data_IF_313487055688
#
_entry.id   IF_313487055688
#
_cell.length_a   1.000
_cell.length_b   1.000
_cell.length_c   1.000
_cell.angle_alpha   90.00
_cell.angle_beta   90.00
_cell.angle_gamma   90.00
#
_symmetry.space_group_name_H-M   'P 1'
#
loop_
_entity.id
_entity.type
_entity.pdbx_description
1 polymer ?
#
# COMPACT_ATOMS: atom_id res chain seq x y z
N UNK A 1 -27.76 -12.06 91.08
CA UNK A 1 -26.41 -11.19 90.47
C UNK A 1 -26.37 -11.11 89.00
N UNK A 2 -26.83 -9.90 88.42
CA UNK A 2 -26.91 -10.03 86.69
C UNK A 2 -25.63 -8.64 87.25
N UNK A 3 -24.47 -8.78 85.98
CA UNK A 3 -23.80 -7.76 85.99
C UNK A 3 -24.52 -6.44 84.83
N UNK A 4 -24.61 -5.75 85.15
CA UNK A 4 -24.81 -4.59 84.17
C UNK A 4 -23.76 -4.20 83.54
N UNK A 5 -24.41 -4.43 82.29
CA UNK A 5 -23.80 -3.85 81.02
C UNK A 5 -23.99 -2.15 80.36
N UNK A 6 -23.31 -1.12 80.32
CA UNK A 6 -23.12 -0.38 80.14
C UNK A 6 -23.55 -0.31 78.70
N UNK A 7 -24.75 0.83 78.18
CA UNK A 7 -24.98 1.27 76.83
C UNK A 7 -23.76 1.39 76.40
N UNK A 8 -22.94 1.58 75.37
CA UNK A 8 -21.93 2.17 74.56
C UNK A 8 -22.41 2.58 72.97
N UNK A 9 -23.24 3.09 73.38
CA UNK A 9 -24.58 3.22 71.76
C UNK A 9 -23.62 4.88 71.74
N UNK A 10 -22.68 5.06 71.65
CA UNK A 10 -22.25 6.32 71.34
C UNK A 10 -22.78 6.64 69.61
N UNK A 11 -23.58 7.03 69.37
CA UNK A 11 -24.23 8.32 68.33
C UNK A 11 -23.03 8.63 67.38
N UNK A 12 -22.03 8.03 66.64
CA UNK A 12 -21.53 8.14 65.60
C UNK A 12 -22.03 9.65 64.56
N UNK A 13 -22.23 10.56 65.04
CA UNK A 13 -22.44 11.73 64.01
C UNK A 13 -21.53 11.55 62.90
N UNK A 14 -22.06 10.91 61.84
CA UNK A 14 -21.70 11.36 60.45
C UNK A 14 -21.11 12.33 60.29
N UNK A 15 -20.15 12.70 59.63
CA UNK A 15 -19.93 14.08 59.53
C UNK A 15 -21.04 14.74 58.47
N UNK A 16 -21.11 15.52 57.79
CA UNK A 16 -22.18 15.97 56.97
C UNK A 16 -21.00 16.08 55.93
N UNK A 17 -21.89 15.25 54.98
CA UNK A 17 -21.12 15.44 53.21
C UNK A 17 -21.10 16.49 52.45
N UNK A 18 -19.59 17.02 52.17
CA UNK A 18 -19.86 18.30 51.58
C UNK A 18 -20.68 18.56 50.79
N UNK A 19 -21.49 19.40 50.42
CA UNK A 19 -22.62 19.66 49.91
C UNK A 19 -21.86 19.40 48.08
N UNK A 20 -22.66 18.51 47.32
CA UNK A 20 -21.91 18.80 46.09
C UNK A 20 -21.96 19.65 44.92
N UNK A 21 -21.13 20.49 44.62
CA UNK A 21 -21.18 21.74 43.99
C UNK A 21 -22.69 21.12 42.91
N UNK A 22 -23.63 22.33 42.55
CA UNK A 22 -24.90 22.00 41.58
C UNK A 22 -23.61 22.00 40.41
N UNK A 23 -24.82 20.43 39.67
CA UNK A 23 -24.41 20.58 38.41
C UNK A 23 -24.35 21.80 37.20
N UNK A 24 -22.91 21.86 37.23
CA UNK A 24 -23.08 23.41 35.89
C UNK A 24 -23.98 22.38 34.47
N UNK A 25 -25.40 23.32 34.46
CA UNK A 25 -26.08 23.54 33.54
C UNK A 25 -25.14 23.17 32.21
N UNK A 26 -26.07 22.20 30.74
CA UNK A 26 -25.59 22.48 29.96
C UNK A 26 -24.75 23.34 29.24
N UNK A 27 -25.99 24.33 29.21
CA UNK A 27 -25.61 25.91 28.83
C UNK A 27 -24.45 27.00 29.26
N UNK A 28 -23.71 26.22 30.46
CA UNK A 28 -22.24 26.73 30.88
C UNK A 28 -21.20 25.97 30.21
N UNK A 29 -21.37 25.44 29.59
CA UNK A 29 -20.14 23.48 29.24
C UNK A 29 -19.71 24.88 28.02
N UNK A 30 -18.54 25.03 27.67
CA UNK A 30 -18.13 25.30 26.24
C UNK A 30 -18.04 24.64 25.38
N UNK A 31 -18.53 24.49 24.15
CA UNK A 31 -18.55 23.31 23.07
C UNK A 31 -17.78 22.51 22.96
N UNK A 32 -16.43 22.39 23.23
CA UNK A 32 -15.90 21.25 23.52
C UNK A 32 -15.44 20.37 24.81
N UNK A 33 -16.23 21.07 25.41
CA UNK A 33 -16.71 19.86 26.64
C UNK A 33 -17.95 19.06 26.64
N UNK A 34 -18.83 19.53 25.13
CA UNK A 34 -19.96 18.44 25.41
C UNK A 34 -19.17 17.18 24.03
N UNK A 35 -19.49 16.06 25.02
CA UNK A 35 -18.93 15.17 24.14
C UNK A 35 -19.21 15.25 22.92
N UNK A 36 -20.56 14.70 22.31
CA UNK A 36 -21.52 14.56 20.98
C UNK A 36 -20.58 15.03 20.01
N UNK A 37 -20.90 16.62 20.35
CA UNK A 37 -20.13 17.46 19.63
C UNK A 37 -18.76 17.67 19.38
N UNK A 38 -18.15 17.49 20.17
CA UNK A 38 -16.43 17.11 20.18
C UNK A 38 -16.26 16.04 19.23
N UNK A 39 -16.65 14.87 19.55
CA UNK A 39 -16.94 13.77 18.71
C UNK A 39 -17.08 13.85 16.88
N UNK A 40 -18.31 14.45 16.97
CA UNK A 40 -18.64 14.81 15.55
C UNK A 40 -17.61 15.91 14.84
N UNK A 41 -16.83 16.88 15.94
CA UNK A 41 -16.16 17.36 15.33
C UNK A 41 -14.62 17.17 15.05
N UNK A 42 -14.38 16.14 16.34
CA UNK A 42 -13.20 15.28 15.46
C UNK A 42 -13.53 14.30 14.45
N UNK A 43 -15.06 13.88 14.01
CA UNK A 43 -15.10 13.24 12.99
C UNK A 43 -15.06 13.99 11.74
N UNK A 44 -15.33 14.83 11.68
CA UNK A 44 -15.91 16.06 10.57
C UNK A 44 -14.71 16.93 10.26
N UNK A 45 -13.58 16.86 10.97
CA UNK A 45 -12.03 17.17 11.00
C UNK A 45 -11.17 15.99 10.31
N UNK A 46 -11.51 14.77 10.67
CA UNK A 46 -11.11 13.55 9.94
C UNK A 46 -11.17 13.37 8.48
N UNK A 47 -12.86 13.46 8.56
CA UNK A 47 -13.60 13.57 7.00
C UNK A 47 -12.83 14.71 6.08
N UNK A 48 -12.91 15.52 6.66
CA UNK A 48 -12.18 16.73 6.42
C UNK A 48 -10.92 16.64 5.23
N UNK A 49 -10.09 15.92 6.25
CA UNK A 49 -8.74 16.07 6.24
C UNK A 49 -8.63 14.73 4.66
N UNK A 50 -9.29 13.80 5.04
CA UNK A 50 -9.54 12.18 3.52
C UNK A 50 -10.16 13.15 2.31
N UNK A 51 -10.63 14.18 2.54
CA UNK A 51 -11.68 14.89 1.50
C UNK A 51 -10.28 15.63 0.87
N UNK A 52 -9.68 16.37 1.70
CA UNK A 52 -8.72 17.47 1.70
C UNK A 52 -7.62 16.42 0.92
N UNK A 53 -6.99 15.64 1.87
CA UNK A 53 -6.40 14.62 0.92
C UNK A 53 -6.37 13.52 -0.41
N UNK A 54 -7.64 13.80 -0.54
CA UNK A 54 -7.97 13.16 -1.95
C UNK A 54 -7.69 14.45 -2.90
N UNK A 55 -8.11 15.65 -2.65
CA UNK A 55 -8.74 16.68 -3.89
C UNK A 55 -7.23 16.84 -4.01
N UNK A 56 -6.26 17.04 -3.18
CA UNK A 56 -4.61 18.17 -3.23
C UNK A 56 -3.78 16.18 -3.98
N UNK A 57 -4.56 14.89 -3.67
CA UNK A 57 -3.82 13.90 -4.57
C UNK A 57 -2.68 13.95 -5.41
N UNK A 58 -2.75 14.83 -6.20
CA UNK A 58 -1.29 15.18 -7.37
C UNK A 58 -0.35 15.76 -6.65
N UNK A 59 -0.37 16.90 -5.89
CA UNK A 59 0.15 17.28 -4.97
C UNK A 59 1.16 16.35 -4.14
N UNK A 60 0.65 15.46 -3.56
CA UNK A 60 0.94 14.24 -2.37
C UNK A 60 1.61 13.16 -2.52
N UNK A 61 1.46 12.92 -4.08
CA UNK A 61 2.02 12.07 -4.37
C UNK A 61 3.32 11.84 -4.90
N UNK A 62 3.38 12.85 -5.23
CA UNK A 62 5.73 13.07 -5.49
C UNK A 62 6.48 12.73 -3.58
N UNK A 63 5.34 14.04 -2.85
CA UNK A 63 5.55 13.57 -1.52
C UNK A 63 5.95 12.26 -0.70
N UNK A 64 4.82 11.40 -1.06
CA UNK A 64 4.11 10.39 -0.50
C UNK A 64 5.20 9.67 -0.95
N UNK A 65 5.45 9.04 -2.24
CA UNK A 65 6.89 8.48 -3.57
C UNK A 65 8.22 8.68 -2.44
N UNK A 66 8.28 10.15 -2.20
CA UNK A 66 9.73 10.65 -1.84
C UNK A 66 9.99 10.10 -0.43
N UNK A 67 8.44 9.87 0.49
CA UNK A 67 8.80 10.07 1.88
C UNK A 67 9.05 8.57 1.98
N UNK A 68 7.98 7.60 1.40
CA UNK A 68 7.97 6.37 1.39
C UNK A 68 9.76 5.86 0.81
N UNK A 69 10.43 6.65 0.05
CA UNK A 69 12.34 6.51 -0.38
C UNK A 69 12.92 6.72 0.50
N UNK A 70 12.61 7.55 0.87
CA UNK A 70 13.59 8.12 2.48
C UNK A 70 13.23 7.19 3.14
N UNK A 71 12.23 6.86 3.66
CA UNK A 71 12.25 5.65 4.65
C UNK A 71 12.48 4.29 4.28
N UNK A 72 12.55 3.91 3.06
CA UNK A 72 13.25 2.83 2.25
C UNK A 72 14.41 2.58 2.65
N UNK A 73 15.51 3.67 2.53
CA UNK A 73 16.64 4.29 2.03
C UNK A 73 17.49 4.43 3.25
N UNK A 74 16.60 4.71 4.30
CA UNK A 74 16.84 5.54 5.69
C UNK A 74 18.22 4.32 6.32
N UNK A 75 17.43 2.61 6.18
CA UNK A 75 18.53 2.36 6.92
C UNK A 75 20.54 1.93 6.30
N UNK A 76 19.99 2.24 4.57
CA UNK A 76 21.90 2.15 4.26
C UNK A 76 22.20 3.35 4.24
N UNK A 77 21.65 4.61 4.79
CA UNK A 77 22.11 5.77 4.94
C UNK A 77 22.31 5.89 6.65
N UNK A 78 22.14 5.19 7.30
CA UNK A 78 22.54 5.33 8.11
C UNK A 78 23.20 3.55 9.03
N UNK A 79 23.93 3.09 7.92
CA UNK A 79 25.06 1.48 7.74
C UNK A 79 26.41 2.93 7.05
N UNK A 80 25.46 3.66 6.03
CA UNK A 80 26.73 4.17 5.95
C UNK A 80 27.49 5.47 6.40
N UNK A 81 26.87 5.78 7.21
CA UNK A 81 27.32 7.21 8.37
C UNK A 81 27.82 6.18 9.64
N UNK A 82 27.63 5.18 10.06
CA UNK A 82 27.98 4.42 11.22
C UNK A 82 29.19 3.62 10.66
N UNK A 83 29.08 3.61 9.37
CA UNK A 83 30.34 2.41 8.83
C UNK A 83 31.47 3.32 8.21
N UNK A 84 31.16 3.95 7.04
CA UNK A 84 32.33 4.94 6.26
C UNK A 84 32.51 6.63 7.15
N UNK A 85 31.72 6.92 8.11
CA UNK A 85 32.05 8.27 9.01
C UNK A 85 31.38 9.46 7.46
N UNK A 86 30.63 9.30 6.28
CA UNK A 86 30.57 10.19 5.39
C UNK A 86 29.32 10.91 6.13
N UNK A 87 29.50 12.10 5.63
CA UNK A 87 28.17 13.00 6.35
C UNK A 87 26.57 12.74 5.80
N UNK A 88 25.66 12.90 6.52
CA UNK A 88 24.27 12.21 6.09
C UNK A 88 24.02 13.03 4.58
N UNK A 89 23.89 14.42 4.25
CA UNK A 89 24.03 14.90 3.46
C UNK A 89 24.60 14.68 1.98
N UNK A 90 26.11 13.55 2.22
CA UNK A 90 26.83 13.28 1.37
C UNK A 90 26.32 11.88 0.77
N UNK A 91 26.09 10.97 1.90
CA UNK A 91 25.42 9.94 1.56
C UNK A 91 24.48 9.53 0.87
N UNK A 92 23.36 10.76 1.22
CA UNK A 92 21.80 10.72 0.49
C UNK A 92 21.97 11.24 -0.87
N UNK A 93 23.65 12.73 -0.98
CA UNK A 93 23.64 13.26 -2.63
C UNK A 93 24.08 11.69 -3.49
N UNK A 94 25.23 10.81 -2.80
CA UNK A 94 25.76 9.35 -3.76
C UNK A 94 24.40 8.35 -3.74
N UNK A 95 23.86 8.50 -3.41
CA UNK A 95 23.03 7.56 -3.03
C UNK A 95 21.12 7.79 -4.17
N UNK A 96 21.29 9.47 -4.59
CA UNK A 96 20.76 9.94 -5.25
C UNK A 96 21.53 10.41 -6.73
N UNK A 97 22.85 10.10 -6.95
CA UNK A 97 23.13 10.26 -8.15
C UNK A 97 23.53 8.78 -8.45
N UNK A 98 23.83 7.63 -8.16
CA UNK A 98 24.20 6.50 -7.76
C UNK A 98 22.55 5.81 -8.53
N UNK A 99 21.47 6.53 -7.75
CA UNK A 99 19.73 5.69 -8.56
C UNK A 99 19.43 6.44 -9.73
N UNK A 100 19.97 7.99 -10.05
CA UNK A 100 19.91 8.49 -11.26
C UNK A 100 20.82 7.72 -12.07
N UNK A 101 22.22 7.35 -12.12
CA UNK A 101 23.39 6.73 -12.79
C UNK A 101 22.13 5.20 -13.58
N UNK A 102 21.92 4.50 -12.42
CA UNK A 102 21.22 3.44 -12.73
C UNK A 102 20.17 3.59 -13.24
N UNK A 103 19.22 4.32 -13.03
CA UNK A 103 18.01 4.77 -13.76
C UNK A 103 18.11 4.66 -15.40
N UNK A 104 19.04 5.99 -15.49
CA UNK A 104 19.61 6.13 -16.86
C UNK A 104 20.17 5.03 -17.73
N UNK A 105 21.14 4.29 -16.73
CA UNK A 105 21.50 2.93 -17.18
C UNK A 105 20.26 2.16 -17.74
N UNK A 106 19.25 1.67 -16.63
CA UNK A 106 18.47 1.12 -17.11
C UNK A 106 17.15 1.62 -18.54
N UNK A 107 17.18 2.56 -18.45
CA UNK A 107 16.29 2.91 -19.25
C UNK A 107 17.29 3.10 -20.89
N UNK A 108 18.64 3.16 -21.07
CA UNK A 108 18.63 2.66 -21.51
C UNK A 108 19.45 1.45 -22.05
N UNK A 109 19.37 0.71 -21.38
CA UNK A 109 19.85 -0.53 -21.39
C UNK A 109 18.09 -2.06 -21.96
N UNK A 110 17.03 -1.29 -21.50
CA UNK A 110 15.97 -2.11 -21.30
C UNK A 110 14.88 -1.17 -22.41
N UNK A 111 14.52 0.35 -22.02
CA UNK A 111 14.21 1.35 -22.98
C UNK A 111 13.95 0.59 -24.10
N UNK A 112 15.12 0.20 -25.13
CA UNK A 112 14.94 -0.26 -26.18
C UNK A 112 13.97 -1.46 -26.46
N UNK A 113 14.25 -2.21 -26.27
CA UNK A 113 13.41 -3.85 -25.70
C UNK A 113 12.16 -3.36 -25.50
N UNK A 114 11.49 -2.94 -24.33
CA UNK A 114 10.70 -2.08 -24.45
C UNK A 114 9.68 -1.57 -25.03
N UNK A 115 10.42 -0.14 -25.77
CA UNK A 115 9.51 0.14 -26.95
C UNK A 115 9.52 -0.59 -28.04
N UNK A 116 10.42 -1.40 -28.49
CA UNK A 116 10.16 -2.10 -29.43
C UNK A 116 9.13 -3.62 -29.35
N UNK A 117 9.12 -4.40 -27.86
CA UNK A 117 7.68 -4.68 -27.33
C UNK A 117 6.25 -3.58 -27.47
N UNK A 118 6.49 -2.72 -27.28
CA UNK A 118 5.07 -1.81 -27.10
C UNK A 118 5.04 -1.60 -28.24
N UNK A 119 5.47 -0.96 -29.58
CA UNK A 119 5.40 -0.69 -30.64
C UNK A 119 4.88 -1.95 -31.84
N UNK A 120 5.58 -3.08 -31.01
CA UNK A 120 4.93 -4.29 -31.91
C UNK A 120 3.78 -4.43 -31.69
N UNK A 121 3.38 -4.56 -30.25
CA UNK A 121 1.72 -4.64 -29.77
C UNK A 121 1.01 -3.71 -30.92
N UNK A 122 1.08 -2.34 -30.35
CA UNK A 122 0.45 -1.46 -31.50
C UNK A 122 0.23 -2.11 -32.43
N UNK A 123 1.33 -2.36 -33.24
CA UNK A 123 1.01 -2.69 -34.94
C UNK A 123 0.15 -3.40 -35.34
N UNK A 124 0.00 -4.75 -33.99
CA UNK A 124 -0.62 -5.80 -34.61
C UNK A 124 -2.04 -5.65 -33.93
N UNK A 125 -2.34 -4.75 -32.97
CA UNK A 125 -4.14 -4.76 -32.40
C UNK A 125 -4.65 -4.40 -33.73
N UNK A 126 -4.58 -3.75 -34.49
CA UNK A 126 -5.28 -4.04 -35.83
C UNK A 126 -5.93 -4.94 -36.51
N UNK A 127 -4.83 -6.01 -36.15
CA UNK A 127 -4.73 -7.05 -36.91
C UNK A 127 -5.70 -8.33 -36.07
N UNK A 128 -5.57 -8.11 -34.64
CA UNK A 128 -6.27 -8.92 -33.19
C UNK A 128 -7.26 -8.29 -33.61
N UNK A 129 -7.78 -7.33 -34.01
CA UNK A 129 -9.45 -6.68 -34.12
C UNK A 129 -10.16 -7.73 -35.01
N UNK A 130 -9.31 -7.37 -36.39
CA UNK A 130 -9.84 -8.03 -37.59
C UNK A 130 -9.77 -9.26 -37.45
N UNK A 131 -9.37 -10.57 -36.82
CA UNK A 131 -9.24 -11.54 -36.86
C UNK A 131 -9.77 -12.28 -35.74
N UNK A 132 -10.20 -11.16 -34.65
CA UNK A 132 -11.68 -11.48 -33.74
C UNK A 132 -12.80 -11.32 -34.60
N UNK A 133 -12.64 -10.21 -35.35
CA UNK A 133 -14.12 -10.01 -36.16
C UNK A 133 -14.37 -10.96 -36.99
N UNK A 134 -13.45 -11.54 -37.66
CA UNK A 134 -13.70 -12.73 -39.14
C UNK A 134 -13.88 -13.74 -38.21
N UNK A 135 -13.64 -14.19 -37.66
CA UNK A 135 -14.21 -15.50 -36.70
C UNK A 135 -15.07 -15.33 -35.92
N UNK A 136 -15.60 -14.27 -35.01
CA UNK A 136 -16.63 -14.45 -34.45
C UNK A 136 -17.40 -13.79 -35.19
N UNK A 137 -17.43 -13.34 -36.57
CA UNK A 137 -18.69 -12.85 -37.12
C UNK A 137 -19.18 -11.31 -36.38
N UNK A 138 -18.39 -10.79 -35.44
CA UNK A 138 -18.72 -9.81 -34.81
C UNK A 138 -18.28 -8.55 -35.42
N UNK A 139 -19.51 -7.67 -35.14
CA UNK A 139 -19.08 -5.99 -35.49
C UNK A 139 -18.86 -4.94 -33.87
N UNK A 140 -17.58 -5.14 -34.55
CA UNK A 140 -16.76 -4.55 -33.16
C UNK A 140 -16.88 -2.90 -32.81
N UNK A 141 -17.39 -2.36 -33.96
CA UNK A 141 -17.96 -0.40 -33.94
C UNK A 141 -16.92 -0.26 -32.75
N UNK A 142 -17.58 0.49 -32.26
CA UNK A 142 -17.56 1.74 -30.68
C UNK A 142 -15.88 0.90 -30.05
N UNK A 143 -15.56 0.20 -29.75
CA UNK A 143 -14.70 -0.70 -29.63
C UNK A 143 -13.72 -0.91 -30.30
N UNK A 144 -13.82 -0.91 -31.44
CA UNK A 144 -12.31 -1.11 -32.65
C UNK A 144 -11.66 0.32 -32.53
N UNK A 145 -13.06 1.47 -32.57
CA UNK A 145 -12.34 3.00 -32.73
C UNK A 145 -11.48 3.09 -31.43
N UNK A 146 -11.89 2.87 -30.18
CA UNK A 146 -11.09 2.89 -29.01
C UNK A 146 -9.86 2.23 -28.91
N UNK A 147 -9.47 1.03 -29.27
CA UNK A 147 -8.54 0.20 -29.15
C UNK A 147 -7.20 0.69 -30.03
N UNK A 148 -8.04 1.05 -31.40
CA UNK A 148 -7.13 1.63 -32.71
C UNK A 148 -6.80 3.05 -32.16
N UNK A 149 -7.19 4.13 -31.76
CA UNK A 149 -6.76 5.06 -31.33
C UNK A 149 -5.57 4.51 -29.74
N UNK A 150 -5.70 3.91 -29.15
CA UNK A 150 -4.71 3.25 -27.77
C UNK A 150 -3.95 3.10 -29.00
N UNK A 151 -3.81 2.01 -29.89
CA UNK A 151 -2.76 1.54 -30.41
C UNK A 151 -1.99 2.77 -31.30
N UNK A 152 -2.82 3.82 -31.73
CA UNK A 152 -1.66 4.75 -32.63
C UNK A 152 -1.09 5.96 -31.23
N UNK A 153 -1.50 6.19 -29.84
CA UNK A 153 -1.17 6.58 -29.26
C UNK A 153 -0.07 6.04 -28.62
N UNK A 154 0.13 4.45 -28.68
CA UNK A 154 1.50 4.05 -27.94
C UNK A 154 2.29 3.94 -29.14
N UNK A 155 1.99 4.29 -30.75
CA UNK A 155 2.69 3.95 -31.66
C UNK A 155 3.87 5.15 -31.74
N UNK A 156 2.96 6.60 -31.43
CA UNK A 156 3.79 7.62 -31.22
C UNK A 156 4.21 8.03 -29.98
N UNK A 157 3.89 7.16 -29.02
CA UNK A 157 4.34 7.54 -27.48
C UNK A 157 4.74 6.55 -26.69
N UNK A 158 5.44 5.33 -26.99
CA UNK A 158 5.77 3.85 -26.54
C UNK A 158 5.53 3.80 -24.56
N UNK A 159 6.16 5.08 -24.15
CA UNK A 159 6.45 5.32 -22.70
C UNK A 159 5.22 5.83 -22.17
N UNK A 160 4.02 5.92 -22.93
CA UNK A 160 2.92 6.94 -22.57
C UNK A 160 1.87 5.95 -21.71
N UNK A 161 2.02 4.53 -21.54
CA UNK A 161 1.54 3.39 -20.63
C UNK A 161 2.44 3.86 -19.30
N UNK A 162 3.83 4.61 -19.29
CA UNK A 162 4.35 4.97 -17.99
C UNK A 162 3.67 6.07 -16.88
N UNK A 163 2.71 6.91 -17.93
CA UNK A 163 2.25 7.90 -17.40
C UNK A 163 1.59 8.28 -16.31
N UNK A 164 0.16 7.53 -16.47
CA UNK A 164 -0.48 7.32 -15.38
C UNK A 164 -0.05 6.86 -13.98
N UNK A 165 1.15 6.07 -14.24
CA UNK A 165 1.67 5.67 -12.54
C UNK A 165 2.68 6.84 -12.20
N UNK A 166 3.18 8.16 -13.09
CA UNK A 166 3.78 8.74 -12.22
C UNK A 166 2.61 10.44 -12.18
N UNK A 167 1.72 10.55 -12.76
CA UNK A 167 0.48 11.82 -13.01
C UNK A 167 -0.13 11.41 -11.22
N UNK A 168 -0.32 10.48 -10.61
CA UNK A 168 -1.37 9.98 -9.58
C UNK A 168 -2.44 10.32 -9.53
N UNK A 169 -3.35 10.56 -10.79
CA UNK A 169 -4.61 10.47 -11.19
C UNK A 169 -5.00 9.33 -11.32
N UNK A 170 -6.04 9.04 -10.31
CA UNK A 170 -6.61 8.01 -9.90
C UNK A 170 -7.48 7.19 -10.77
N UNK A 171 -6.90 7.07 -12.12
CA UNK A 171 -7.39 6.66 -13.32
C UNK A 171 -6.80 5.28 -14.10
N UNK A 172 -6.29 4.76 -13.01
CA UNK A 172 -5.76 3.39 -13.43
C UNK A 172 -6.49 2.62 -14.52
N UNK A 173 -7.86 2.29 -13.78
CA UNK A 173 -8.78 1.47 -14.69
C UNK A 173 -9.28 2.49 -15.78
N UNK A 174 -9.32 3.73 -15.95
CA UNK A 174 -9.15 4.97 -17.03
C UNK A 174 -8.21 4.98 -18.09
N UNK A 175 -7.02 3.49 -18.17
CA UNK A 175 -6.36 3.44 -19.31
C UNK A 175 -6.78 3.39 -20.58
N UNK A 176 -8.12 3.17 -20.98
CA UNK A 176 -8.84 2.94 -22.20
C UNK A 176 -9.51 4.94 -22.73
N UNK A 177 -9.19 5.92 -21.59
CA UNK A 177 -9.83 6.83 -21.61
C UNK A 177 -9.31 8.54 -21.53
N UNK A 178 -7.88 8.16 -21.56
CA UNK A 178 -6.88 9.48 -21.41
C UNK A 178 -5.32 9.20 -21.42
N UNK A 179 -5.17 9.28 -22.56
CA UNK A 179 -3.53 9.42 -22.70
C UNK A 179 -2.96 10.75 -22.90
N UNK A 180 -3.85 11.53 -21.83
CA UNK A 180 -3.19 12.72 -22.01
C UNK A 180 -2.85 13.40 -20.04
N UNK A 181 -1.62 12.44 -20.11
CA UNK A 181 -0.92 13.60 -18.73
C UNK A 181 0.05 14.31 -19.85
N UNK A 182 0.16 15.30 -19.61
CA UNK A 182 1.12 15.98 -19.93
C UNK A 182 2.56 15.84 -19.50
N UNK A 183 3.74 16.49 -20.55
CA UNK A 183 4.97 16.17 -20.29
C UNK A 183 5.52 16.57 -19.25
N UNK A 184 4.59 17.42 -18.42
CA UNK A 184 4.76 18.14 -17.53
C UNK A 184 5.10 17.63 -16.20
N UNK A 185 3.91 16.47 -15.89
CA UNK A 185 3.43 16.05 -14.57
C UNK A 185 4.85 14.78 -14.75
N UNK A 186 5.18 14.39 -15.68
CA UNK A 186 6.41 13.41 -15.48
C UNK A 186 7.51 14.62 -15.51
N UNK A 187 7.92 15.37 -15.82
CA UNK A 187 9.07 15.84 -15.54
C UNK A 187 8.87 16.88 -14.06
N UNK A 188 7.87 17.10 -13.51
CA UNK A 188 7.83 17.58 -11.88
C UNK A 188 7.70 16.67 -11.18
N UNK A 189 7.45 15.53 -11.27
CA UNK A 189 7.43 14.62 -10.66
C UNK A 189 8.58 13.50 -10.27
N UNK A 190 9.86 14.19 -11.52
CA UNK A 190 11.09 13.67 -11.89
C UNK A 190 11.75 14.49 -11.08
N UNK A 191 11.97 15.53 -11.23
CA UNK A 191 12.75 16.75 -10.12
C UNK A 191 12.14 16.88 -8.26
N UNK A 192 10.69 16.73 -8.05
CA UNK A 192 10.29 16.84 -7.17
C UNK A 192 10.36 15.88 -6.08
N UNK A 193 10.77 14.59 -6.73
CA UNK A 193 10.76 13.39 -5.75
C UNK A 193 12.25 13.17 -5.54
N UNK A 194 12.95 13.46 -5.64
CA UNK A 194 14.61 13.44 -5.77
C UNK A 194 14.84 14.52 -4.84
N UNK A 195 14.24 15.89 -5.23
CA UNK A 195 14.13 17.39 -3.86
C UNK A 195 13.64 16.62 -2.58
N UNK A 196 12.41 16.31 -2.25
CA UNK A 196 11.73 15.47 -1.29
C UNK A 196 12.21 14.21 -0.51
N UNK A 197 12.68 13.25 -1.24
CA UNK A 197 13.27 12.74 -1.14
C UNK A 197 14.98 12.54 -0.07
N UNK A 198 15.70 13.71 -0.76
CA UNK A 198 16.56 14.83 0.29
C UNK A 198 16.25 15.36 1.32
N UNK A 199 15.31 16.13 1.46
CA UNK A 199 14.70 16.85 2.48
C UNK A 199 14.13 15.92 3.67
N UNK A 200 13.32 15.14 3.33
CA UNK A 200 13.06 13.91 4.20
C UNK A 200 14.15 12.68 4.69
N UNK A 201 14.73 12.40 4.01
CA UNK A 201 15.90 11.58 4.42
C UNK A 201 17.08 12.59 5.25
N UNK A 202 17.27 13.97 4.83
CA UNK A 202 18.26 14.68 5.93
C UNK A 202 17.75 14.92 7.06
N UNK A 203 16.31 15.39 7.42
CA UNK A 203 15.80 16.14 8.21
C UNK A 203 15.14 14.65 9.39
N UNK A 204 15.14 13.26 8.24
CA UNK A 204 14.21 11.94 9.18
C UNK A 204 14.41 12.29 10.87
N UNK A 205 15.58 11.86 11.23
CA UNK A 205 16.05 11.79 12.53
C UNK A 205 15.60 12.82 13.30
N UNK A 206 16.09 13.87 13.13
CA UNK A 206 15.52 15.01 13.78
C UNK A 206 14.15 15.31 14.12
N UNK A 207 13.39 15.14 12.78
CA UNK A 207 11.45 15.18 12.74
C UNK A 207 11.35 14.55 13.94
N UNK A 208 11.55 13.24 14.26
CA UNK A 208 11.57 11.99 14.90
C UNK A 208 11.92 12.22 16.51
N UNK A 209 13.08 12.84 16.51
CA UNK A 209 13.17 13.13 18.14
C UNK A 209 12.84 14.33 18.30
N UNK A 210 11.92 15.20 18.37
CA UNK A 210 11.12 16.95 17.87
C UNK A 210 9.74 16.00 18.44
N UNK A 211 9.53 15.31 17.88
CA UNK A 211 8.01 14.61 17.79
C UNK A 211 8.36 13.88 19.81
N UNK A 212 9.45 13.51 20.32
CA UNK A 212 9.56 12.44 21.01
C UNK A 212 9.53 13.78 22.67
N UNK A 213 9.65 14.66 21.99
CA UNK A 213 10.17 15.92 23.17
C UNK A 213 8.77 16.50 23.49
N UNK A 214 7.62 16.39 22.66
CA UNK A 214 6.08 16.38 23.14
C UNK A 214 5.81 15.25 23.76
N UNK A 215 6.30 14.30 23.75
CA UNK A 215 5.46 13.12 24.52
C UNK A 215 5.77 13.09 26.17
N UNK A 216 4.70 13.16 27.47
CA UNK A 216 5.49 13.19 28.18
C UNK A 216 5.93 11.96 28.88
N UNK A 217 6.69 12.16 30.01
CA UNK A 217 8.09 11.54 30.40
C UNK A 217 7.27 9.43 30.68
N UNK A 218 6.56 9.56 31.02
CA UNK A 218 5.87 8.19 31.72
C UNK A 218 5.14 7.35 30.25
N UNK A 219 4.89 8.25 29.79
CA UNK A 219 4.56 7.56 28.17
C UNK A 219 5.75 7.12 27.21
N UNK A 220 6.66 7.83 27.20
CA UNK A 220 7.83 7.60 26.56
C UNK A 220 8.26 6.10 26.10
N UNK A 221 8.45 5.16 27.06
CA UNK A 221 8.93 3.51 27.04
C UNK A 221 8.01 2.91 25.96
N UNK A 222 6.41 3.57 26.32
CA UNK A 222 5.37 2.90 25.50
C UNK A 222 5.31 3.34 24.12
N UNK A 223 5.28 4.34 23.90
CA UNK A 223 5.22 5.02 22.47
C UNK A 223 6.58 4.72 21.57
N UNK A 224 7.24 4.71 22.02
CA UNK A 224 9.09 4.27 21.46
C UNK A 224 8.53 2.77 20.78
N UNK A 225 8.28 1.71 22.00
CA UNK A 225 7.91 1.16 21.58
C UNK A 225 6.85 0.62 20.11
N UNK A 226 6.06 1.20 20.36
CA UNK A 226 4.90 1.37 19.42
C UNK A 226 5.20 1.88 18.37
N UNK A 227 6.11 2.93 18.12
CA UNK A 227 7.01 3.28 17.05
C UNK A 227 8.22 2.24 16.14
N UNK A 228 8.81 1.46 17.09
CA UNK A 228 9.33 0.75 16.34
C UNK A 228 8.48 -0.45 15.61
N UNK A 229 8.04 -1.04 16.29
CA UNK A 229 6.89 -1.70 16.04
C UNK A 229 6.40 -1.38 14.57
N UNK A 230 6.09 -0.17 14.92
CA UNK A 230 5.23 0.07 13.06
C UNK A 230 6.05 0.52 12.14
N UNK A 231 7.76 1.01 12.66
CA UNK A 231 8.91 0.90 11.50
C UNK A 231 8.86 -0.32 11.53
N UNK A 232 9.04 -1.47 11.97
CA UNK A 232 9.69 -2.72 11.75
C UNK A 232 8.20 -3.08 10.52
N UNK A 233 7.14 -2.85 10.93
CA UNK A 233 5.67 -3.22 9.65
C UNK A 233 6.01 -2.91 8.54
N UNK A 234 6.22 -1.49 8.88
CA UNK A 234 6.08 -0.99 7.35
C UNK A 234 7.34 -1.05 6.64
N UNK A 235 8.64 -1.05 6.95
CA UNK A 235 9.91 -0.93 6.37
C UNK A 235 10.41 -2.61 6.10
N UNK A 236 9.23 -3.45 6.87
CA UNK A 236 9.66 -4.65 6.45
C UNK A 236 9.00 -5.03 4.97
N UNK A 237 7.42 -4.64 5.11
CA UNK A 237 6.44 -4.53 4.00
C UNK A 237 7.38 -4.11 2.73
N UNK A 238 7.47 -3.14 2.57
CA UNK A 238 7.99 -2.16 1.36
C UNK A 238 8.68 -2.83 1.11
N UNK A 239 10.29 -3.02 1.57
CA UNK A 239 11.50 -3.87 1.33
C UNK A 239 11.16 -5.18 0.85
N UNK A 240 10.32 -5.58 1.42
CA UNK A 240 9.91 -7.42 0.99
C UNK A 240 9.52 -7.15 0.05
N UNK A 241 8.39 -6.63 0.15
CA UNK A 241 7.59 -6.31 -1.51
C UNK A 241 8.20 -5.79 -2.73
N UNK A 242 9.29 -5.14 -2.54
CA UNK A 242 9.75 -4.48 -3.70
C UNK A 242 10.53 -5.53 -4.04
N UNK A 243 11.46 -5.88 -3.23
CA UNK A 243 12.17 -7.88 -3.41
C UNK A 243 11.75 -8.84 -4.39
N UNK A 244 10.42 -9.15 -3.89
CA UNK A 244 9.72 -10.24 -4.41
C UNK A 244 9.30 -9.67 -5.86
N UNK A 245 8.89 -8.47 -5.93
CA UNK A 245 8.20 -7.93 -7.19
C UNK A 245 9.56 -7.61 -7.89
N UNK A 246 10.47 -7.31 -7.77
CA UNK A 246 11.76 -7.73 -9.05
C UNK A 246 12.23 -8.70 -8.99
N UNK A 247 12.23 -9.90 -8.15
CA UNK A 247 12.49 -11.40 -8.97
C UNK A 247 11.38 -11.90 -9.25
N UNK A 248 10.03 -11.51 -8.74
CA UNK A 248 8.74 -12.04 -9.76
C UNK A 248 8.71 -11.66 -11.27
N UNK A 249 8.81 -10.16 -11.27
CA UNK A 249 9.23 -9.65 -12.87
C UNK A 249 10.62 -10.41 -13.54
N UNK A 250 11.58 -10.58 -12.79
CA UNK A 250 12.65 -11.72 -13.83
C UNK A 250 12.21 -13.01 -13.99
N UNK A 251 11.39 -13.73 -13.41
CA UNK A 251 10.80 -14.93 -13.04
C UNK A 251 9.99 -15.17 -14.47
N UNK A 252 8.85 -14.18 -14.32
CA UNK A 252 7.61 -14.15 -15.20
C UNK A 252 8.19 -13.79 -16.57
N UNK A 253 9.33 -12.73 -16.66
CA UNK A 253 9.54 -12.60 -18.20
C UNK A 253 10.40 -13.72 -18.75
N UNK A 254 11.24 -14.40 -17.77
CA UNK A 254 11.76 -15.70 -18.26
C UNK A 254 10.54 -16.75 -18.56
N UNK A 255 9.47 -17.20 -17.40
CA UNK A 255 8.21 -17.82 -18.02
C UNK A 255 7.86 -17.62 -19.48
N UNK A 256 7.32 -16.57 -19.57
CA UNK A 256 6.61 -15.97 -20.54
C UNK A 256 7.74 -15.94 -21.68
N UNK A 257 9.11 -15.96 -21.60
CA UNK A 257 9.63 -16.33 -22.82
C UNK A 257 9.84 -17.77 -23.41
N UNK A 258 9.89 -18.81 -22.40
CA UNK A 258 10.34 -19.75 -22.31
C UNK A 258 8.88 -20.41 -22.95
N UNK A 259 7.62 -20.38 -22.47
CA UNK A 259 6.42 -20.24 -23.42
C UNK A 259 6.08 -19.66 -24.62
N UNK A 260 6.94 -19.06 -25.84
CA UNK A 260 6.93 -18.38 -26.41
C UNK A 260 6.03 -17.19 -26.51
N UNK A 261 5.67 -16.58 -25.53
CA UNK A 261 4.63 -15.60 -25.51
C UNK A 261 5.66 -14.15 -25.89
N UNK A 262 4.72 -13.62 -26.87
CA UNK A 262 6.00 -12.36 -27.86
C UNK A 262 6.37 -11.15 -27.07
N UNK A 263 5.01 -10.96 -25.97
CA UNK A 263 5.71 -9.84 -25.35
C UNK A 263 6.26 -10.04 -23.72
N UNK A 264 6.96 -11.41 -23.89
CA UNK A 264 7.33 -11.77 -22.84
C UNK A 264 8.12 -11.03 -21.62
N UNK A 265 8.76 -9.43 -22.07
CA UNK A 265 9.78 -9.58 -21.44
C UNK A 265 8.54 -8.10 -20.60
N UNK A 266 7.89 -7.32 -21.81
CA UNK A 266 6.55 -6.55 -21.15
C UNK A 266 5.35 -7.02 -20.36
N UNK A 267 5.27 -7.80 -20.54
CA UNK A 267 4.27 -8.77 -19.70
C UNK A 267 4.91 -9.13 -18.51
N UNK A 268 5.58 -9.86 -18.30
CA UNK A 268 6.50 -10.41 -16.82
C UNK A 268 7.02 -8.64 -16.29
N UNK A 269 7.49 -8.04 -16.82
CA UNK A 269 7.65 -6.34 -15.81
C UNK A 269 6.29 -6.21 -15.83
N UNK A 270 5.39 -6.43 -16.36
CA UNK A 270 4.09 -5.90 -15.91
C UNK A 270 3.31 -6.56 -14.35
N UNK A 271 3.65 -7.92 -14.87
CA UNK A 271 3.03 -8.85 -14.02
C UNK A 271 3.47 -8.67 -12.19
N UNK A 272 5.25 -8.71 -12.80
CA UNK A 272 6.42 -8.41 -11.36
C UNK A 272 5.83 -7.59 -11.07
N UNK A 273 5.52 -6.46 -11.46
CA UNK A 273 5.45 -5.07 -10.78
C UNK A 273 4.04 -5.16 -10.34
N UNK A 274 3.09 -6.03 -10.54
CA UNK A 274 1.54 -5.93 -9.95
C UNK A 274 1.61 -7.03 -8.60
N UNK A 275 2.88 -7.82 -8.65
CA UNK A 275 2.90 -8.75 -7.39
C UNK A 275 3.32 -7.64 -6.24
N UNK A 276 3.41 -6.49 -5.93
CA UNK A 276 3.43 -5.28 -5.09
C UNK A 276 2.27 -5.26 -4.25
N UNK A 277 1.26 -5.77 -5.30
CA UNK A 277 -0.62 -4.77 -4.69
C UNK A 277 -0.25 -6.99 -4.50
N UNK A 278 -0.98 -7.27 -3.26
CA UNK A 278 -1.18 -8.83 -3.63
C UNK A 278 -2.22 -9.45 -4.26
N UNK A 279 -1.88 -10.31 -4.65
CA UNK A 279 -3.07 -11.53 -5.76
C UNK A 279 -3.12 -10.79 -7.33
N UNK A 280 -2.64 -9.16 -6.95
CA UNK A 280 -3.16 -8.61 -8.55
C UNK A 280 -2.09 -8.62 -9.84
N UNK A 281 -0.76 -10.02 -9.00
CA UNK A 281 -0.33 -10.96 -10.59
C UNK A 281 -1.11 -11.94 -10.72
N UNK A 282 -2.47 -12.47 -10.65
CA UNK A 282 -3.02 -12.88 -11.36
C UNK A 282 -3.77 -12.52 -12.58
N UNK A 283 -4.08 -11.28 -12.73
CA UNK A 283 -4.03 -10.61 -13.57
C UNK A 283 -3.40 -10.87 -15.29
N UNK A 284 -2.32 -11.08 -14.66
CA UNK A 284 -0.82 -11.58 -15.83
C UNK A 284 -1.29 -12.80 -16.54
N UNK A 285 -1.98 -13.69 -15.23
CA UNK A 285 -1.99 -15.06 -16.51
C UNK A 285 -3.07 -15.55 -17.55
N UNK A 286 -4.23 -14.86 -17.30
CA UNK A 286 -5.40 -14.54 -18.15
C UNK A 286 -4.78 -13.71 -19.49
N UNK A 287 -3.96 -12.61 -19.08
CA UNK A 287 -3.51 -11.78 -20.06
C UNK A 287 -2.32 -12.23 -21.17
N UNK A 288 -1.53 -13.50 -20.38
CA UNK A 288 -0.84 -14.04 -21.06
C UNK A 288 -1.52 -15.40 -22.37
N UNK A 289 -2.30 -16.02 -21.72
CA UNK A 289 -2.94 -16.55 -22.63
C UNK A 289 -3.91 -15.95 -23.89
N UNK A 290 -4.47 -15.03 -23.12
CA UNK A 290 -5.31 -13.91 -24.39
C UNK A 290 -4.01 -13.62 -25.40
N UNK A 291 -3.00 -12.81 -24.77
CA UNK A 291 -2.24 -12.48 -25.77
C UNK A 291 -1.43 -13.84 -26.90
N UNK A 292 -1.51 -14.49 -26.53
CA UNK A 292 -1.06 -16.22 -27.00
C UNK A 292 -2.27 -16.59 -27.65
N UNK A 293 -3.48 -16.65 -27.54
CA UNK A 293 -4.64 -16.83 -28.35
C UNK A 293 -4.77 -16.09 -29.52
N UNK A 294 -4.62 -14.41 -29.49
CA UNK A 294 -4.18 -13.35 -30.34
C UNK A 294 -3.19 -13.77 -31.50
N UNK A 295 -1.85 -14.14 -30.95
CA UNK A 295 -1.37 -14.63 -31.88
C UNK A 295 -1.01 -15.34 -32.81
N UNK A 296 -1.82 -16.66 -32.55
CA UNK A 296 -1.84 -17.85 -33.20
C UNK A 296 -2.95 -17.29 -33.55
N UNK A 297 -4.22 -17.18 -33.41
CA UNK A 297 -5.56 -16.57 -34.31
C UNK A 297 -5.31 -15.05 -35.68
N UNK A 298 -4.29 -14.55 -35.60
CA UNK A 298 -3.51 -13.50 -36.45
C UNK A 298 -2.43 -14.47 -36.97
N UNK A 299 -2.05 -15.65 -37.53
CA UNK A 299 -1.26 -16.08 -37.57
C UNK A 299 -1.85 -17.16 -38.76
N UNK A 300 -1.27 -16.93 -40.24
CA UNK A 300 -2.18 -18.02 -41.38
C UNK A 300 -2.21 -19.23 -41.37
N UNK A 301 -1.47 -19.63 -40.83
CA UNK A 301 -0.88 -21.22 -40.54
C UNK A 301 -1.17 -22.09 -38.88
N UNK A 302 -2.17 -21.38 -38.68
CA UNK A 302 -2.48 -21.27 -37.22
C UNK A 302 -3.05 -22.98 -36.61
N UNK A 303 -2.58 -23.58 -36.30
CA UNK A 303 -3.06 -25.04 -35.18
C UNK A 303 -3.52 -24.61 -34.23
N UNK A 304 -5.15 -24.52 -34.00
CA UNK A 304 -5.41 -24.12 -32.39
C UNK A 304 -5.08 -25.30 -31.68
N UNK A 305 -4.06 -25.12 -30.83
CA UNK A 305 -3.74 -25.99 -30.50
C UNK A 305 -3.48 -25.53 -29.00
N UNK A 306 -4.55 -26.47 -27.83
CA UNK A 306 -5.10 -25.91 -26.51
C UNK A 306 -3.53 -25.95 -25.39
N UNK A 307 -2.64 -27.03 -25.79
CA UNK A 307 -1.40 -27.12 -24.78
C UNK A 307 -0.59 -25.85 -24.96
N UNK A 308 -0.43 -25.51 -26.15
CA UNK A 308 0.34 -24.35 -26.79
C UNK A 308 -0.05 -22.53 -26.33
N UNK A 309 -1.99 -22.57 -26.36
CA UNK A 309 -2.12 -21.36 -26.09
C UNK A 309 -2.27 -21.36 -24.29
N UNK A 310 -3.06 -22.30 -23.74
CA UNK A 310 -3.29 -22.65 -22.65
C UNK A 310 -2.46 -23.34 -21.71
N UNK A 311 -2.31 -24.57 -22.06
CA UNK A 311 -1.82 -25.44 -20.82
C UNK A 311 -0.03 -24.67 -20.65
N UNK A 312 0.76 -24.54 -21.14
CA UNK A 312 2.44 -23.90 -21.21
C UNK A 312 2.27 -22.23 -20.49
N UNK A 313 1.17 -21.53 -20.80
CA UNK A 313 1.50 -20.36 -20.20
C UNK A 313 0.62 -20.30 -18.82
N UNK A 314 -0.33 -21.48 -18.27
CA UNK A 314 -0.75 -21.75 -16.99
C UNK A 314 0.27 -22.31 -16.36
N UNK A 315 0.70 -22.98 -17.37
CA UNK A 315 1.93 -24.30 -16.18
C UNK A 315 3.23 -23.02 -15.62
N UNK A 316 3.58 -22.44 -16.69
CA UNK A 316 4.62 -21.41 -16.42
C UNK A 316 4.15 -20.33 -15.13
N UNK A 317 3.11 -19.34 -15.57
CA UNK A 317 2.50 -19.33 -14.56
C UNK A 317 2.23 -19.92 -12.79
N UNK A 318 1.74 -20.79 -12.89
CA UNK A 318 2.02 -21.32 -11.66
C UNK A 318 3.09 -22.25 -10.72
N UNK A 319 4.21 -22.62 -12.19
CA UNK A 319 5.80 -22.67 -10.92
C UNK A 319 5.95 -20.96 -11.02
N UNK A 320 6.07 -20.38 -11.33
CA UNK A 320 6.13 -18.93 -10.66
C UNK A 320 5.54 -18.39 -9.68
N UNK A 321 3.96 -18.46 -9.61
CA UNK A 321 3.74 -18.31 -8.32
C UNK A 321 3.95 -19.49 -7.22
N UNK A 322 4.06 -20.92 -7.14
CA UNK A 322 4.84 -21.59 -6.30
C UNK A 322 5.96 -21.25 -6.18
N UNK A 323 7.10 -20.35 -6.61
CA UNK A 323 8.40 -19.99 -6.42
C UNK A 323 8.44 -19.05 -5.95
N UNK A 324 7.16 -17.78 -6.22
CA UNK A 324 6.79 -16.77 -5.13
C UNK A 324 6.50 -17.27 -4.07
N UNK A 325 5.91 -17.60 -3.80
CA UNK A 325 4.81 -18.17 -2.68
C UNK A 325 5.59 -19.28 -1.63
N UNK A 326 6.43 -19.99 -1.75
CA UNK A 326 6.94 -21.35 -1.29
C UNK A 326 8.91 -20.36 -0.82
N UNK A 327 9.57 -19.86 -1.57
CA UNK A 327 10.36 -19.14 -1.62
C UNK A 327 11.01 -18.35 -1.86
N UNK A 328 10.42 -17.23 -2.46
CA UNK A 328 10.70 -15.71 -2.14
C UNK A 328 10.32 -15.22 -1.04
N UNK A 329 8.95 -15.38 -0.85
CA UNK A 329 7.86 -14.92 0.00
C UNK A 329 8.46 -15.01 1.46
N UNK A 330 8.93 -16.38 2.04
CA UNK A 330 9.24 -16.67 3.30
C UNK A 330 10.35 -16.28 3.63
N UNK A 331 11.22 -16.14 2.23
CA UNK A 331 12.87 -16.14 2.46
C UNK A 331 12.87 -14.43 2.08
N UNK A 332 12.06 -13.35 2.44
CA UNK A 332 12.08 -12.16 2.31
C UNK A 332 11.41 -11.73 3.07
N UNK A 333 9.93 -12.02 3.50
CA UNK A 333 8.96 -12.16 4.72
C UNK A 333 8.95 -12.67 5.64
N UNK A 334 10.17 -13.17 6.70
CA UNK A 334 10.73 -14.00 7.39
C UNK A 334 9.87 -13.37 8.87
N UNK A 335 9.64 -12.27 9.03
CA UNK A 335 8.29 -11.13 9.79
C UNK A 335 7.42 -11.09 9.35
N UNK A 336 6.61 -11.73 8.98
CA UNK A 336 5.40 -11.30 8.86
C UNK A 336 4.50 -10.71 9.43
N UNK A 337 3.28 -9.66 9.31
CA UNK A 337 2.40 -9.48 10.02
C UNK A 337 1.73 -10.54 10.08
N UNK A 338 1.21 -10.62 11.18
CA UNK A 338 0.08 -11.66 11.38
C UNK A 338 -1.01 -11.41 11.13
N UNK A 339 -1.27 -11.43 10.00
CA UNK A 339 -2.83 -10.97 9.26
C UNK A 339 -3.13 -12.03 8.58
N UNK A 340 -4.96 -12.24 8.80
CA UNK A 340 -5.09 -13.53 8.47
C UNK A 340 -5.23 -13.23 6.64
N UNK A 341 -5.23 -14.04 5.49
CA UNK A 341 -5.53 -13.67 4.17
C UNK A 341 -7.11 -13.17 3.83
N UNK A 342 -7.66 -13.32 4.61
CA UNK A 342 -9.27 -12.31 4.33
C UNK A 342 -9.51 -10.75 5.04
N UNK A 343 -7.80 -11.08 5.65
CA UNK A 343 -8.20 -9.54 6.52
C UNK A 343 -7.20 -8.00 5.28
N UNK A 344 -6.13 -9.15 4.70
CA UNK A 344 -5.75 -8.43 3.68
C UNK A 344 -6.19 -8.36 2.33
N UNK A 345 -7.32 -9.05 2.19
CA UNK A 345 -7.83 -8.95 0.98
C UNK A 345 -8.88 -8.25 1.44
N UNK A 346 -9.71 -7.92 2.21
CA UNK A 346 -11.03 -6.51 2.74
C UNK A 346 -9.94 -5.20 2.58
N UNK A 347 -8.85 -5.36 3.29
CA UNK A 347 -7.91 -3.96 3.25
C UNK A 347 -7.51 -3.20 2.06
N UNK A 348 -7.02 -4.31 1.28
CA UNK A 348 -6.82 -4.04 -0.27
C UNK A 348 -7.74 -3.47 -1.13
N UNK A 349 -9.20 -4.22 -0.70
CA UNK A 349 -10.48 -3.79 -1.73
C UNK A 349 -10.92 -2.03 -0.99
N UNK A 350 -10.77 -2.38 0.30
CA UNK A 350 -11.31 -0.83 0.73
C UNK A 350 -9.77 0.31 0.72
N UNK A 351 -8.96 -0.10 0.63
CA UNK A 351 -8.07 0.76 0.02
C UNK A 351 -7.72 1.07 -1.42
N UNK A 352 -8.21 0.20 -2.13
CA UNK A 352 -7.98 0.17 -3.42
C UNK A 352 -9.53 1.56 -4.23
N UNK A 353 -10.69 0.99 -3.15
CA UNK A 353 -12.02 1.86 -3.08
C UNK A 353 -11.42 3.59 -2.49
N UNK A 354 -10.37 3.48 -1.93
CA UNK A 354 -10.38 4.94 -0.99
C UNK A 354 -9.38 5.61 -2.37
N UNK A 355 -8.21 5.37 -2.37
CA UNK A 355 -7.47 5.64 -2.92
C UNK A 355 -6.60 5.13 -4.21
N UNK A 356 -7.50 4.34 -5.19
CA UNK A 356 -7.07 3.62 -6.27
C UNK A 356 -5.42 3.13 -6.04
N UNK A 357 -4.44 3.77 -6.68
CA UNK A 357 -3.19 2.76 -6.94
C UNK A 357 -2.68 3.22 -5.78
N UNK A 358 -2.43 4.37 -5.08
CA UNK A 358 -2.25 4.34 -3.76
C UNK A 358 -2.72 3.96 -2.15
N UNK A 359 -4.00 3.84 -2.90
CA UNK A 359 -4.96 3.12 -1.43
C UNK A 359 -4.20 1.73 -1.21
N UNK A 360 -4.53 1.48 -2.70
CA UNK A 360 -4.08 -0.16 -2.81
C UNK A 360 -2.38 -0.76 -2.28
N UNK A 361 -1.69 0.33 -2.62
CA UNK A 361 -0.36 0.40 -1.99
C UNK A 361 -0.02 0.55 -1.02
N UNK A 362 -0.62 1.40 0.26
CA UNK A 362 -0.39 1.69 1.74
C UNK A 362 -1.72 0.83 2.14
N UNK A 363 -2.67 0.15 1.61
CA UNK A 363 -3.36 -0.41 2.31
C UNK A 363 -3.02 -1.40 3.79
N UNK A 364 -1.96 -2.44 3.66
CA UNK A 364 -1.40 -3.06 4.24
C UNK A 364 -0.45 -2.26 5.58
N UNK A 365 0.43 -1.55 4.98
CA UNK A 365 0.86 -0.57 5.96
C UNK A 365 -0.04 0.09 6.61
N UNK A 366 -1.23 0.79 6.55
CA UNK A 366 -1.65 1.48 7.36
C UNK A 366 -2.65 -0.14 8.46
N UNK A 367 -3.08 -0.36 7.60
CA UNK A 367 -3.52 -1.90 8.53
C UNK A 367 -2.70 -2.64 9.64
N UNK A 368 -1.83 -2.04 9.48
CA UNK A 368 -0.97 -3.15 10.45
C UNK A 368 -0.26 -2.05 11.49
N UNK A 369 -0.30 -0.41 11.35
CA UNK A 369 -0.25 0.00 11.66
C UNK A 369 -1.56 0.22 13.14
N UNK A 370 -2.59 0.16 12.50
CA UNK A 370 -4.10 0.29 13.17
C UNK A 370 -3.73 -0.83 14.13
N UNK A 371 -3.66 -2.26 13.44
CA UNK A 371 -3.66 -3.58 14.15
C UNK A 371 -2.62 -3.05 15.69
N UNK A 372 -1.53 -2.47 15.01
CA UNK A 372 -0.44 -2.14 16.64
C UNK A 372 -0.84 -1.62 17.53
N UNK A 373 -1.81 -0.35 17.19
CA UNK A 373 -2.36 0.76 17.62
C UNK A 373 -3.01 -0.27 18.81
N UNK A 374 -4.04 -1.09 17.91
CA UNK A 374 -5.47 -1.70 18.64
C UNK A 374 -5.08 -2.65 19.47
N UNK A 375 -3.85 -3.42 19.42
CA UNK A 375 -2.89 -4.40 20.54
C UNK A 375 -2.74 -3.68 21.30
N UNK A 376 -1.82 -2.32 21.29
CA UNK A 376 -1.65 -1.83 22.15
C UNK A 376 -1.83 -0.47 23.13
N UNK A 377 -2.97 0.11 22.62
CA UNK A 377 -4.14 1.23 23.28
C UNK A 377 -5.29 0.17 23.33
N UNK A 378 -6.00 0.01 22.76
CA UNK A 378 -7.46 -1.02 23.01
C UNK A 378 -7.63 -1.73 23.85
N UNK A 379 -6.95 -3.02 23.18
CA UNK A 379 -6.76 -4.11 24.13
C UNK A 379 -6.96 -4.34 25.23
N UNK A 380 -5.54 -3.46 25.87
CA UNK A 380 -4.99 -3.88 27.23
C UNK A 380 -6.48 -2.87 28.36
N UNK A 381 -7.22 -1.76 27.46
CA UNK A 381 -8.16 -1.18 28.16
C UNK A 381 -9.34 -1.78 28.31
N UNK A 382 -9.64 -2.92 27.00
CA UNK A 382 -10.49 -3.98 27.54
C UNK A 382 -10.74 -4.51 28.39
N UNK A 383 -9.56 -5.18 28.50
CA UNK A 383 -9.42 -6.56 29.13
C UNK A 383 -9.44 -6.18 30.22
N UNK A 384 -8.77 -4.91 31.14
CA UNK A 384 -8.58 -4.43 32.56
C UNK A 384 -10.34 -3.96 32.79
N UNK A 385 -10.91 -3.37 31.93
CA UNK A 385 -12.70 -3.80 32.50
C UNK A 385 -13.38 -5.33 32.42
N UNK A 386 -13.08 -6.06 31.57
CA UNK A 386 -13.48 -7.24 31.58
C UNK A 386 -13.24 -7.93 32.52
N UNK A 387 -11.97 -7.72 33.14
CA UNK A 387 -11.32 -8.35 34.30
C UNK A 387 -11.81 -7.70 35.63
N UNK A 388 -12.47 -6.20 35.41
CA UNK A 388 -12.86 -5.51 36.49
C UNK A 388 -14.45 -5.58 36.92
N UNK A 389 -15.64 -6.53 35.77
CA UNK A 389 -16.52 -6.98 36.12
C UNK A 389 -16.99 -8.36 36.77
N UNK A 390 -17.55 -8.15 37.45
CA UNK A 390 -17.60 -8.97 38.71
C UNK A 390 -18.20 -10.40 37.67
N UNK A 391 -17.67 -11.72 38.34
CA UNK A 391 -18.09 -12.73 37.51
C UNK A 391 -19.76 -12.97 37.68
N UNK A 392 -20.75 -13.71 37.00
CA UNK A 392 -22.16 -14.18 37.11
C UNK A 392 -22.09 -15.00 38.48
N UNK A 393 -21.07 -15.68 38.93
CA UNK A 393 -20.88 -16.42 39.85
C UNK A 393 -20.68 -16.07 40.96
N UNK A 394 -20.49 -14.84 41.89
CA UNK A 394 -20.69 -14.28 42.79
C UNK A 394 -22.21 -13.96 42.99
N UNK A 395 -22.96 -13.33 42.19
CA UNK A 395 -24.53 -13.73 42.77
C UNK A 395 -24.79 -14.96 43.33
N UNK A 396 -24.59 -16.04 43.21
CA UNK A 396 -25.33 -17.31 43.46
C UNK A 396 -24.84 -18.11 44.95
N UNK A 397 -23.81 -16.71 45.10
CA UNK A 397 -23.08 -17.65 46.88
C UNK A 397 -23.77 -16.33 48.41
N UNK A 398 -25.10 -16.27 48.34
CA UNK A 398 -25.86 -15.51 49.30
C UNK A 398 -27.09 -16.63 49.95
N UNK A 399 -26.14 -17.63 51.09
CA UNK A 399 -26.55 -18.66 51.78
C UNK A 399 -28.34 -17.50 52.13
N UNK A 400 -29.58 -18.54 51.88
CA UNK A 400 -30.84 -18.16 52.60
C UNK A 400 -30.84 -18.41 53.72
#
# INVERSE_FOLDING_TARGET
MKPDYPDLLTEQRIPPQPAQPPASSPADRHLWQITPIRDLLWGGGFLFVLWFGYYLRGVFTPVLIALLLAYLFNPLIRRAEAQWHVPRPATIAVILFLSAVLTVGLITWLGPLLAEQVQSFAERVPRYIQSIAQRYHVRLGDFSEHLSTIATSLREDPLSILRPVFSGTGQAFGVLGTVIGTTADVVIAFVLIPIYFFFFAWRFDRSLDQLKRYIPAGYRARVRHIMIRMDHAVSGFFRGRLTIALGSAVLYSLGWALTGIRYWFLLGLITGILTIIPYASLIGWPLAVLLKYLDVLSSESAVFDLMTIVVWPSLAYLLVQFIESWLLTPWVQSQSMDMSAVTVLIVVFVGGALGVFYGLLLAIPIAACLKILGEELVLPHLARRAAASPSPDSRRKEPL
#
